data_IF_415127429465
#
_entry.id   IF_415127429465
#
_cell.length_a   1.000
_cell.length_b   1.000
_cell.length_c   1.000
_cell.angle_alpha   90.00
_cell.angle_beta   90.00
_cell.angle_gamma   90.00
#
_symmetry.space_group_name_H-M   'P 1'
#
loop_
_entity.id
_entity.type
_entity.pdbx_description
1 polymer ?
#
# COMPACT_ATOMS: atom_id res chain seq x y z
N UNK A 1 15.50 -1.94 -67.33
CA UNK A 1 15.00 -3.45 -66.10
C UNK A 1 15.02 -2.48 -64.59
N UNK A 2 14.17 -1.95 -63.82
CA UNK A 2 14.34 -1.39 -62.89
C UNK A 2 14.02 -2.70 -61.39
N UNK A 3 14.85 -3.09 -61.01
CA UNK A 3 14.52 -3.65 -59.87
C UNK A 3 13.94 -2.86 -58.32
N UNK A 4 12.66 -2.90 -58.16
CA UNK A 4 12.36 -2.46 -57.15
C UNK A 4 12.51 -2.90 -55.94
N UNK A 5 12.92 -2.89 -54.63
CA UNK A 5 13.61 -2.69 -53.44
C UNK A 5 12.45 -2.91 -53.02
N UNK A 6 11.67 -4.05 -52.19
CA UNK A 6 10.36 -3.75 -51.31
C UNK A 6 11.20 -3.73 -49.82
N UNK A 7 11.20 -2.38 -49.21
CA UNK A 7 11.50 -2.30 -47.99
C UNK A 7 10.33 -2.68 -46.84
N UNK A 8 10.87 -4.06 -46.60
CA UNK A 8 9.80 -4.71 -45.27
C UNK A 8 9.56 -3.36 -43.98
N UNK A 9 8.98 -3.05 -43.95
CA UNK A 9 8.78 -2.14 -42.70
C UNK A 9 8.40 -2.91 -41.31
N UNK A 10 9.58 -2.90 -40.47
CA UNK A 10 9.37 -4.10 -39.22
C UNK A 10 8.69 -3.22 -38.68
N UNK A 11 7.51 -3.44 -38.67
CA UNK A 11 6.54 -2.88 -36.87
C UNK A 11 6.89 -3.35 -35.86
N UNK A 12 7.90 -2.57 -35.14
CA UNK A 12 8.25 -2.86 -33.99
C UNK A 12 6.83 -3.00 -32.75
N UNK A 13 6.64 -4.51 -32.39
CA UNK A 13 5.06 -4.47 -31.22
C UNK A 13 5.65 -4.06 -30.34
N UNK A 14 5.51 -3.10 -29.74
CA UNK A 14 5.44 -2.50 -28.18
C UNK A 14 5.06 -3.60 -27.46
N UNK A 15 5.98 -4.44 -27.06
CA UNK A 15 5.82 -5.57 -25.81
C UNK A 15 5.06 -4.69 -24.89
N UNK A 16 4.22 -4.91 -23.89
CA UNK A 16 3.54 -4.75 -23.10
C UNK A 16 4.15 -5.38 -21.65
N UNK A 17 4.20 -4.44 -20.58
CA UNK A 17 5.32 -4.48 -19.75
C UNK A 17 4.93 -5.89 -18.84
N UNK A 18 5.96 -6.48 -19.07
CA UNK A 18 5.75 -8.11 -18.51
C UNK A 18 5.08 -7.57 -16.99
N UNK A 19 4.17 -8.24 -16.27
CA UNK A 19 4.17 -8.11 -14.85
C UNK A 19 5.01 -8.68 -14.12
N UNK A 20 5.89 -7.66 -13.12
CA UNK A 20 7.16 -8.00 -12.61
C UNK A 20 7.19 -8.80 -11.33
N UNK A 21 7.24 -10.01 -11.94
CA UNK A 21 6.56 -11.66 -10.78
C UNK A 21 7.80 -11.17 -10.18
N UNK A 22 9.10 -10.59 -10.46
CA UNK A 22 10.40 -10.89 -9.79
C UNK A 22 10.24 -10.21 -8.28
N UNK A 23 11.53 -10.11 -7.57
CA UNK A 23 12.28 -9.30 -6.31
C UNK A 23 11.29 -7.76 -6.72
N UNK A 24 10.22 -7.53 -5.37
CA UNK A 24 10.33 -5.91 -5.37
C UNK A 24 11.14 -5.12 -5.78
N UNK A 25 10.82 -4.20 -5.99
CA UNK A 25 12.46 -2.69 -6.55
C UNK A 25 12.32 -2.35 -5.47
N UNK A 26 13.92 -2.13 -5.40
CA UNK A 26 14.19 -0.65 -4.62
C UNK A 26 14.43 0.61 -5.28
N UNK A 27 14.08 0.64 -6.10
CA UNK A 27 14.32 2.42 -6.78
C UNK A 27 13.19 2.85 -6.10
N UNK A 28 13.27 4.07 -5.89
CA UNK A 28 12.56 5.26 -5.26
C UNK A 28 12.39 4.90 -3.14
N UNK A 29 13.31 4.33 -2.72
CA UNK A 29 12.69 3.97 -1.66
C UNK A 29 13.04 5.44 -0.62
N UNK A 30 11.13 5.64 0.65
CA UNK A 30 11.80 7.11 1.30
C UNK A 30 12.97 6.25 2.41
N UNK A 31 13.09 7.21 3.28
CA UNK A 31 14.37 6.79 3.93
C UNK A 31 13.18 6.46 5.52
N UNK A 32 12.91 5.29 6.18
CA UNK A 32 12.11 5.07 7.10
C UNK A 32 12.04 6.10 8.64
N UNK A 33 13.42 6.60 8.48
CA UNK A 33 14.04 7.44 9.66
C UNK A 33 12.94 8.52 9.68
N UNK A 34 12.53 9.23 8.65
CA UNK A 34 11.47 10.26 8.71
C UNK A 34 10.09 10.07 8.59
N UNK A 35 9.40 8.75 9.27
CA UNK A 35 8.27 8.22 9.03
C UNK A 35 8.13 7.65 10.88
N UNK A 36 9.65 7.77 11.31
CA UNK A 36 9.73 6.59 12.65
C UNK A 36 9.04 7.07 13.88
N UNK A 37 8.21 6.98 14.62
CA UNK A 37 8.25 7.49 16.31
C UNK A 37 7.74 6.02 16.98
N UNK A 38 7.90 6.33 17.92
CA UNK A 38 7.77 5.85 19.37
C UNK A 38 6.03 5.82 19.72
N UNK A 39 5.48 4.44 19.90
CA UNK A 39 4.15 4.72 20.74
C UNK A 39 4.22 3.50 21.88
N UNK A 40 4.17 3.66 22.83
CA UNK A 40 3.88 2.94 24.05
C UNK A 40 5.70 1.88 24.15
N UNK A 41 6.96 2.75 23.95
CA UNK A 41 7.75 1.91 24.07
C UNK A 41 7.87 1.11 22.64
N UNK A 42 7.28 0.75 21.91
CA UNK A 42 7.64 -0.09 20.67
C UNK A 42 7.86 1.30 19.20
N UNK A 43 8.82 0.90 18.04
CA UNK A 43 8.83 1.68 17.31
C UNK A 43 8.44 1.52 16.19
N UNK A 44 7.42 2.39 15.54
CA UNK A 44 6.44 2.40 14.33
C UNK A 44 7.16 3.03 13.35
N UNK A 45 6.23 2.65 12.08
CA UNK A 45 6.65 4.09 10.73
C UNK A 45 5.26 4.30 10.29
N UNK A 46 5.04 5.30 10.42
CA UNK A 46 3.85 6.17 10.20
C UNK A 46 4.07 6.86 9.17
N UNK A 47 2.44 7.28 7.90
CA UNK A 47 2.42 7.47 7.27
C UNK A 47 1.27 8.33 6.79
N UNK A 48 1.02 9.27 6.27
CA UNK A 48 -0.13 9.93 5.58
C UNK A 48 -0.28 9.40 4.40
N UNK A 49 -1.42 9.51 3.39
CA UNK A 49 -1.38 9.77 1.94
C UNK A 49 -1.34 11.05 1.40
N UNK A 50 -0.93 11.31 0.26
CA UNK A 50 -1.22 12.72 -0.12
C UNK A 50 -2.58 13.28 -0.27
N UNK A 51 -3.62 12.63 -0.14
CA UNK A 51 -5.14 13.22 -0.10
C UNK A 51 -5.13 13.20 1.16
N UNK A 52 -4.26 13.23 2.02
CA UNK A 52 -4.89 13.01 3.62
C UNK A 52 -6.02 12.65 4.18
N UNK A 53 -6.16 11.33 3.29
CA UNK A 53 -7.72 10.71 3.49
C UNK A 53 -7.27 9.82 4.27
N UNK A 54 -6.28 8.85 4.18
CA UNK A 54 -6.03 7.69 4.81
C UNK A 54 -4.48 7.71 5.70
N UNK A 55 -4.65 7.19 6.86
CA UNK A 55 -3.23 7.03 8.07
C UNK A 55 -2.55 5.61 7.71
N UNK A 56 -1.60 5.35 7.58
CA UNK A 56 -1.31 4.28 7.17
C UNK A 56 0.47 4.00 8.56
N UNK A 57 0.52 2.89 8.95
CA UNK A 57 1.59 2.28 9.44
C UNK A 57 1.69 1.07 9.15
N UNK A 58 3.32 0.82 9.53
CA UNK A 58 4.24 -0.58 9.43
C UNK A 58 4.90 -0.66 10.92
N UNK A 59 3.99 -1.55 11.44
CA UNK A 59 4.39 -1.95 12.95
C UNK A 59 5.47 -3.10 12.55
N UNK A 60 6.97 -3.22 12.93
CA UNK A 60 7.87 -3.89 12.87
C UNK A 60 7.62 -5.29 13.16
N UNK A 61 8.03 -6.12 12.30
CA UNK A 61 7.57 -7.88 12.04
C UNK A 61 5.95 -8.22 12.63
N UNK A 62 5.23 -7.49 13.19
CA UNK A 62 3.69 -7.48 13.08
C UNK A 62 3.00 -7.37 11.74
N UNK A 63 2.28 -6.20 11.82
CA UNK A 63 1.56 -6.06 10.86
C UNK A 63 2.06 -4.44 10.00
N UNK A 64 1.20 -4.11 8.98
CA UNK A 64 1.51 -2.98 7.82
C UNK A 64 -0.26 -2.96 7.37
N UNK A 65 -0.73 -1.57 7.40
CA UNK A 65 -2.24 -1.39 7.38
C UNK A 65 -2.43 0.10 7.09
N UNK A 66 -3.38 0.42 6.82
CA UNK A 66 -3.99 1.73 6.70
C UNK A 66 -5.44 1.57 7.18
N UNK A 67 -5.95 2.99 7.75
CA UNK A 67 -7.05 3.39 7.95
C UNK A 67 -7.29 4.36 7.82
N UNK A 68 -8.93 4.93 7.81
CA UNK A 68 -9.28 5.96 7.48
C UNK A 68 -8.66 6.59 8.56
N UNK A 69 -8.27 8.35 7.83
CA UNK A 69 -7.69 9.43 9.21
C UNK A 69 -8.27 10.05 10.23
N UNK A 70 -9.61 9.56 9.64
CA UNK A 70 -10.65 9.59 11.04
C UNK A 70 -11.01 8.69 11.21
N UNK A 71 -10.31 8.33 12.56
CA UNK A 71 -10.55 6.64 13.19
C UNK A 71 -11.29 5.96 13.34
N UNK A 72 -12.42 6.79 13.43
CA UNK A 72 -13.99 6.66 14.18
C UNK A 72 -15.24 6.07 12.59
N UNK A 73 -14.75 6.46 11.37
CA UNK A 73 -15.07 6.76 9.85
C UNK A 73 -14.81 4.83 9.64
N UNK A 74 -15.95 4.68 8.50
CA UNK A 74 -15.24 3.22 8.29
C UNK A 74 -14.27 3.65 6.93
N UNK A 75 -13.36 2.43 6.56
CA UNK A 75 -12.13 2.58 5.23
C UNK A 75 -12.84 3.40 4.37
N UNK A 76 -13.62 2.97 4.09
CA UNK A 76 -14.35 4.03 2.91
C UNK A 76 -13.72 3.55 1.69
N UNK A 77 -13.63 2.08 1.57
CA UNK A 77 -13.38 1.55 0.11
C UNK A 77 -14.66 1.04 -0.68
N UNK A 78 -15.20 0.96 -1.89
CA UNK A 78 -15.66 0.23 -2.54
C UNK A 78 -15.49 -1.33 -2.50
N UNK A 79 -16.63 -2.40 -2.40
CA UNK A 79 -16.21 -3.36 -2.28
C UNK A 79 -15.75 -3.82 -0.42
N UNK A 80 -15.47 -3.09 0.03
CA UNK A 80 -15.21 -3.82 1.52
C UNK A 80 -16.49 -3.86 2.17
N UNK A 81 -16.29 -5.13 2.79
CA UNK A 81 -17.74 -5.74 3.39
C UNK A 81 -18.28 -4.69 4.83
N UNK A 82 -19.25 -4.93 4.55
CA UNK A 82 -20.34 -3.91 5.40
C UNK A 82 -20.06 -4.30 7.16
N UNK A 83 -19.33 -5.58 7.52
CA UNK A 83 -19.48 -5.65 8.85
C UNK A 83 -17.93 -6.50 9.01
N UNK A 84 -17.35 -6.34 9.50
CA UNK A 84 -16.26 -7.53 10.46
C UNK A 84 -16.57 -7.42 12.37
N UNK A 85 -15.91 -8.29 12.20
CA UNK A 85 -16.27 -8.62 13.76
C UNK A 85 -15.25 -7.45 14.80
N UNK A 86 -15.68 -6.82 15.85
CA UNK A 86 -15.03 -5.73 16.13
C UNK A 86 -14.15 -6.56 17.51
N UNK A 87 -13.32 -5.29 18.30
CA UNK A 87 -12.58 -5.95 19.29
C UNK A 87 -13.41 -6.63 20.71
N UNK A 88 -15.02 -6.43 20.77
CA UNK A 88 -15.80 -7.36 21.53
C UNK A 88 -16.28 -7.79 21.13
N UNK A 89 -16.10 -8.69 19.78
CA UNK A 89 -17.14 -9.58 19.06
C UNK A 89 -18.37 -9.09 18.70
N UNK A 90 -18.13 -7.70 18.49
CA UNK A 90 -19.78 -7.11 17.88
C UNK A 90 -19.75 -6.71 16.65
N UNK A 91 -20.60 -6.92 15.68
CA UNK A 91 -20.55 -6.76 14.22
C UNK A 91 -20.49 -4.63 14.10
N UNK A 92 -19.58 -4.31 13.57
CA UNK A 92 -18.93 -3.36 13.23
C UNK A 92 -18.30 -3.02 11.77
N UNK A 93 -18.95 -1.91 11.02
CA UNK A 93 -18.38 -1.43 9.91
C UNK A 93 -16.55 -1.08 10.08
N UNK A 94 -15.80 -2.18 8.67
CA UNK A 94 -13.81 -2.18 9.21
C UNK A 94 -13.88 -0.62 9.04
N UNK A 95 -12.93 -0.27 9.27
CA UNK A 95 -12.61 1.07 9.56
C UNK A 95 -10.54 0.79 9.22
N UNK A 96 -10.64 -0.28 8.31
CA UNK A 96 -9.12 -0.55 8.13
C UNK A 96 -8.85 -1.67 7.70
N UNK A 97 -7.59 -1.88 6.94
CA UNK A 97 -7.12 -2.72 5.83
C UNK A 97 -5.39 -3.13 6.45
N UNK A 98 -5.61 -4.63 6.58
CA UNK A 98 -4.09 -4.93 7.61
C UNK A 98 -3.60 -6.09 6.48
N UNK A 99 -2.35 -6.27 6.16
CA UNK A 99 -1.57 -7.04 5.93
C UNK A 99 -0.51 -7.87 7.22
N UNK A 100 -0.52 -9.02 7.92
CA UNK A 100 0.72 -9.87 8.79
C UNK A 100 1.60 -10.18 7.90
N UNK A 101 2.34 -10.91 8.91
CA UNK A 101 3.60 -11.30 8.39
C UNK A 101 3.09 -12.85 6.72
N UNK A 102 2.22 -13.70 7.97
CA UNK A 102 1.86 -14.56 6.66
C UNK A 102 0.02 -14.42 6.90
N UNK A 103 -0.25 -14.92 5.46
CA UNK A 103 -1.70 -15.01 5.28
C UNK A 103 -1.98 -13.97 4.21
N UNK A 104 -3.34 -13.18 3.67
CA UNK A 104 -3.70 -12.59 3.16
C UNK A 104 -4.09 -11.21 3.76
N UNK A 105 -4.52 -10.25 2.96
CA UNK A 105 -4.83 -8.76 3.50
C UNK A 105 -6.47 -9.16 3.99
N UNK A 106 -6.54 -8.70 5.33
CA UNK A 106 -7.82 -8.44 6.00
C UNK A 106 -8.70 -7.04 6.54
N UNK A 107 -9.91 -6.82 6.03
CA UNK A 107 -10.69 -5.65 7.11
C UNK A 107 -10.66 -5.97 8.28
N UNK A 108 -10.66 -4.95 8.73
CA UNK A 108 -10.55 -4.85 10.33
C UNK A 108 -10.94 -3.37 10.83
N UNK A 109 -11.55 -3.88 11.96
CA UNK A 109 -12.34 -2.84 13.08
C UNK A 109 -11.08 -2.64 13.96
N UNK A 110 -10.12 -1.48 14.12
CA UNK A 110 -9.42 -1.44 14.72
C UNK A 110 -9.62 -0.17 15.95
N UNK A 111 -9.54 -0.51 17.31
CA UNK A 111 -9.84 0.25 18.48
C UNK A 111 -8.86 2.00 18.12
N UNK A 112 -9.55 3.34 18.01
CA UNK A 112 -8.54 4.03 18.00
C UNK A 112 -7.40 3.94 18.99
N UNK A 113 -6.04 4.67 18.79
CA UNK A 113 -5.59 5.31 17.70
C UNK A 113 -5.29 3.91 16.19
N UNK A 114 -5.34 2.83 16.39
CA UNK A 114 -5.20 2.60 15.48
C UNK A 114 -4.07 2.37 14.34
N UNK A 115 -4.02 3.02 13.44
CA UNK A 115 -2.89 3.08 12.85
C UNK A 115 -2.56 4.67 12.90
N UNK A 116 -3.30 5.45 13.44
CA UNK A 116 -3.04 6.99 13.14
C UNK A 116 -1.97 7.26 14.41
N UNK A 117 -1.21 8.20 13.77
CA UNK A 117 -0.09 9.06 14.69
C UNK A 117 -0.81 9.83 15.59
N UNK A 118 -0.36 9.70 17.14
CA UNK A 118 -1.08 10.47 17.62
C UNK A 118 0.19 11.36 18.85
N UNK A 119 0.60 12.69 19.28
CA UNK A 119 -0.26 13.30 18.38
C UNK A 119 0.23 13.59 16.80
N UNK A 120 -0.63 13.51 16.12
CA UNK A 120 -0.31 13.63 14.39
C UNK A 120 -0.57 15.38 13.68
N UNK A 121 0.24 15.65 12.56
CA UNK A 121 -0.54 14.06 11.62
C UNK A 121 1.00 13.20 11.42
N UNK A 122 0.61 11.77 10.80
CA UNK A 122 2.10 11.56 10.34
C UNK A 122 2.32 12.35 9.38
N UNK A 123 3.57 11.85 9.00
CA UNK A 123 4.54 12.80 7.63
C UNK A 123 3.94 11.93 6.26
N UNK A 124 3.71 13.32 4.96
CA UNK A 124 2.94 12.18 4.28
C UNK A 124 4.40 11.60 3.01
N UNK A 125 3.93 10.27 3.11
CA UNK A 125 4.83 9.27 2.22
C UNK A 125 4.30 9.72 0.19
N UNK A 126 5.22 10.77 0.01
CA UNK A 126 4.93 11.34 -1.36
C UNK A 126 4.86 10.02 -2.69
N UNK A 127 4.30 10.67 -3.55
CA UNK A 127 3.94 9.24 -4.73
C UNK A 127 5.36 8.86 -5.40
N UNK A 128 5.02 7.67 -5.45
CA UNK A 128 5.98 6.84 -5.97
C UNK A 128 7.10 6.66 -4.95
N UNK A 129 6.95 6.77 -3.90
CA UNK A 129 8.05 6.32 -2.80
C UNK A 129 7.46 5.32 -2.26
N UNK A 130 8.29 4.43 -1.68
CA UNK A 130 8.26 3.20 -1.15
C UNK A 130 8.77 3.24 0.42
N UNK A 131 8.14 3.32 1.20
CA UNK A 131 8.61 2.89 2.65
C UNK A 131 8.89 1.25 2.67
N UNK A 132 10.09 0.70 3.41
CA UNK A 132 10.30 -0.70 3.46
C UNK A 132 11.08 -0.56 4.45
N UNK A 133 10.57 -1.27 5.49
CA UNK A 133 11.20 -1.67 6.73
C UNK A 133 10.38 -2.34 7.59
N UNK A 134 11.00 -3.13 8.38
CA UNK A 134 10.31 -3.90 9.74
C UNK A 134 9.60 -5.60 8.75
N UNK A 135 10.13 -6.04 7.49
CA UNK A 135 9.45 -6.71 6.80
C UNK A 135 8.35 -6.58 5.81
N UNK A 136 7.89 -5.26 6.05
CA UNK A 136 7.09 -4.86 5.35
C UNK A 136 7.30 -3.73 4.13
N UNK A 137 6.23 -3.49 3.10
CA UNK A 137 6.78 -2.43 2.39
C UNK A 137 5.69 -1.73 1.68
N UNK A 138 5.53 -0.54 2.02
CA UNK A 138 4.30 0.63 0.99
C UNK A 138 4.52 1.37 0.50
N UNK A 139 3.61 1.75 -0.37
CA UNK A 139 3.97 3.18 -1.80
C UNK A 139 2.73 3.37 -2.14
N UNK A 140 2.38 4.88 -2.07
CA UNK A 140 1.02 5.35 -2.99
C UNK A 140 1.62 5.43 -4.13
N UNK A 141 0.93 5.55 -4.97
CA UNK A 141 0.72 5.79 -6.16
C UNK A 141 -0.74 6.55 -6.77
N UNK A 142 -0.36 7.31 -8.00
CA UNK A 142 -1.71 7.70 -8.01
C UNK A 142 -2.53 7.36 -8.80
N UNK A 143 -2.29 6.47 -9.50
CA UNK A 143 -3.11 5.44 -10.53
C UNK A 143 -3.51 4.86 -9.74
N UNK A 144 -2.55 3.98 -9.09
CA UNK A 144 -3.26 2.92 -7.95
C UNK A 144 -3.85 2.57 -6.84
N UNK A 145 -3.48 3.73 -6.26
CA UNK A 145 -3.53 4.12 -4.94
C UNK A 145 -2.76 3.68 -3.67
N UNK A 146 -2.71 3.10 -2.42
CA UNK A 146 -2.33 2.32 -1.41
C UNK A 146 -1.76 1.58 -1.89
N UNK A 147 -0.33 0.32 -1.90
CA UNK A 147 -0.37 -0.73 -1.82
C UNK A 147 0.65 -0.97 -0.55
N UNK A 148 0.33 -2.31 -0.08
CA UNK A 148 1.55 -2.63 1.23
C UNK A 148 1.77 -4.47 0.81
N UNK A 149 2.98 -4.60 1.31
CA UNK A 149 3.44 -6.17 0.81
C UNK A 149 3.91 -6.66 1.93
N UNK A 150 3.84 -7.51 2.91
CA UNK A 150 4.32 -8.42 3.27
C UNK A 150 5.45 -9.43 2.96
N UNK A 151 7.14 -8.97 3.30
CA UNK A 151 8.21 -9.75 2.48
C UNK A 151 8.06 -10.86 2.80
N UNK A 152 7.76 -11.84 4.10
CA UNK A 152 8.06 -13.08 4.57
C UNK A 152 7.01 -13.69 4.13
N UNK A 153 5.71 -13.48 3.94
CA UNK A 153 4.60 -13.83 3.05
C UNK A 153 4.14 -13.96 2.12
N UNK A 154 4.63 -12.51 1.34
CA UNK A 154 4.54 -11.96 -0.11
C UNK A 154 2.86 -11.99 -0.06
N UNK A 155 1.75 -11.85 1.05
CA UNK A 155 1.22 -11.33 0.86
C UNK A 155 0.77 -9.59 0.57
N UNK A 156 -0.42 -9.30 0.38
CA UNK A 156 -0.05 -7.89 -0.01
C UNK A 156 -2.08 -7.32 -0.57
N UNK A 157 -1.96 -6.36 -0.71
CA UNK A 157 -3.20 -5.31 -1.46
C UNK A 157 -2.86 -4.14 -1.67
N UNK A 158 -3.85 -3.54 -2.76
CA UNK A 158 -3.52 -2.33 -3.01
C UNK A 158 -5.07 -1.86 -2.83
N UNK A 159 -5.50 -0.79 -2.94
CA UNK A 159 -6.73 0.42 -2.65
C UNK A 159 -6.47 1.56 -3.00
N UNK A 160 -7.52 1.57 -3.48
CA UNK A 160 -8.31 3.17 -3.75
C UNK A 160 -9.88 3.57 -2.93
N UNK A 161 -10.12 4.82 -2.98
CA UNK A 161 -11.73 4.94 -3.05
C UNK A 161 -12.53 3.90 -3.60
N UNK A 162 -12.33 3.49 -4.66
CA UNK A 162 -12.40 3.59 -5.95
C UNK A 162 -13.11 1.33 -5.94
N UNK A 163 -12.16 0.82 -5.22
CA UNK A 163 -12.08 -0.36 -4.87
C UNK A 163 -10.84 -1.01 -4.12
N UNK A 164 -10.61 -2.59 -4.46
CA UNK A 164 -8.84 -2.92 -3.70
C UNK A 164 -8.89 -4.30 -4.47
N UNK A 165 -7.84 -4.15 -4.57
CA UNK A 165 -7.19 -6.06 -4.92
C UNK A 165 -6.10 -6.75 -4.00
N UNK A 166 -5.96 -7.65 -3.77
CA UNK A 166 -5.78 -8.93 -2.73
C UNK A 166 -4.32 -8.91 -3.29
N UNK A 167 -3.51 -7.67 -3.92
CA UNK A 167 -2.14 -7.94 -4.53
C UNK A 167 -1.46 -6.78 -4.33
N UNK A 168 0.07 -6.69 -4.15
CA UNK A 168 1.00 -6.00 -4.26
C UNK A 168 1.19 -5.31 -5.35
N UNK A 169 1.27 -3.41 -5.90
CA UNK A 169 1.09 -3.01 -6.32
C UNK A 169 2.38 -2.42 -6.52
N UNK A 170 3.75 -2.49 -7.33
CA UNK A 170 4.78 -2.32 -7.27
C UNK A 170 4.90 -0.60 -8.04
N UNK A 171 5.77 0.00 -7.59
CA UNK A 171 6.58 1.27 -8.31
C UNK A 171 7.27 0.87 -9.44
N UNK A 172 6.80 1.50 -10.28
CA UNK A 172 6.92 1.58 -11.71
C UNK A 172 8.72 2.09 -11.79
N UNK A 173 9.75 1.56 -12.44
CA UNK A 173 11.33 2.16 -11.75
C UNK A 173 11.57 3.39 -12.73
N UNK A 174 10.62 3.51 -13.70
CA UNK A 174 10.82 4.75 -14.49
C UNK A 174 9.85 5.83 -13.86
N UNK A 175 9.41 5.56 -12.20
CA UNK A 175 8.27 6.55 -12.45
C UNK A 175 8.93 7.87 -11.72
N UNK A 176 8.35 9.28 -11.87
CA UNK A 176 9.07 10.15 -11.33
C UNK A 176 8.97 10.61 -10.31
#
# INVERSE_FOLDING_TARGET
>A
MVTTEDAAQTTATSAAPTPNTGRPSNVHLANAFDFAADRGGQTGYYFSSPSGRWTCAILPRVRAGCQNAQSTSSIGIDGAPDEVSGPGGESLAPNAITIERSGGPRFVRLTPPGFALTPGPAAELPFNRILAVGGFRCNVQQASGISCLSEAGGGGFTFSADGFTTAYTDVPPGAP
#
